data_IF_083653612436
#
_entry.id   IF_083653612436
#
_cell.length_a   1.000
_cell.length_b   1.000
_cell.length_c   1.000
_cell.angle_alpha   90.00
_cell.angle_beta   90.00
_cell.angle_gamma   90.00
#
_symmetry.space_group_name_H-M   'P 1'
#
loop_
_entity.id
_entity.type
_entity.pdbx_description
1 polymer ?
#
# COMPACT_ATOMS: atom_id res chain seq x y z
N UNK A 1 -2.87 4.59 19.35
CA UNK A 1 -3.72 5.22 19.13
C UNK A 1 -4.55 6.36 20.29
N UNK A 2 -4.49 7.46 20.02
CA UNK A 2 -5.71 8.36 21.38
C UNK A 2 -6.64 9.18 20.30
N UNK A 3 -7.46 8.62 21.22
CA UNK A 3 -9.52 8.86 20.64
C UNK A 3 -10.30 9.88 21.87
N UNK A 4 -10.71 10.35 22.04
CA UNK A 4 -11.56 11.01 22.80
C UNK A 4 -10.96 10.92 24.07
N UNK A 5 -10.21 11.07 24.04
CA UNK A 5 -9.25 11.43 25.29
C UNK A 5 -8.62 10.24 25.86
N UNK A 6 -8.63 8.90 25.52
CA UNK A 6 -8.29 7.76 25.72
C UNK A 6 -7.48 7.10 24.81
N UNK A 7 -6.48 6.38 25.31
CA UNK A 7 -5.42 5.68 24.52
C UNK A 7 -5.81 4.15 24.40
N UNK A 8 -5.66 3.42 22.97
CA UNK A 8 -6.14 2.48 22.94
C UNK A 8 -4.57 2.01 22.42
N UNK A 9 -3.87 0.61 22.62
CA UNK A 9 -2.68 0.05 21.80
C UNK A 9 -3.54 -1.54 20.99
N UNK A 10 -2.81 -1.77 20.26
CA UNK A 10 -3.01 -3.08 19.29
C UNK A 10 -1.66 -3.35 18.98
N UNK A 11 -1.12 -4.78 19.26
CA UNK A 11 0.13 -5.14 18.97
C UNK A 11 -0.20 -6.52 18.09
N UNK A 12 0.54 -6.82 17.03
CA UNK A 12 -0.02 -7.53 16.02
C UNK A 12 1.24 -8.47 15.44
N UNK A 13 1.54 -9.78 15.59
CA UNK A 13 2.65 -10.81 14.48
C UNK A 13 2.32 -10.82 13.44
N UNK A 14 3.31 -9.95 12.22
CA UNK A 14 3.16 -10.27 11.32
C UNK A 14 3.97 -11.27 10.13
N UNK A 15 5.11 -11.32 10.68
CA UNK A 15 6.06 -12.51 9.62
C UNK A 15 6.74 -13.21 11.19
N UNK A 16 6.66 -14.51 10.96
CA UNK A 16 7.65 -15.46 12.14
C UNK A 16 8.82 -16.21 10.99
N UNK A 17 9.73 -16.34 11.81
CA UNK A 17 10.44 -17.52 11.02
C UNK A 17 10.93 -18.97 12.44
N UNK A 18 10.97 -19.83 11.84
CA UNK A 18 11.23 -21.00 12.90
C UNK A 18 12.49 -21.61 12.67
N UNK A 19 13.56 -21.16 13.23
CA UNK A 19 14.77 -22.13 13.24
C UNK A 19 14.54 -23.82 13.48
N UNK A 20 15.94 -24.41 13.84
CA UNK A 20 15.95 -26.06 13.71
C UNK A 20 16.40 -25.83 15.70
N UNK A 21 15.47 -26.78 16.07
CA UNK A 21 15.85 -27.04 17.71
C UNK A 21 17.20 -27.22 18.27
N UNK A 22 17.84 -26.58 19.17
CA UNK A 22 19.13 -26.25 19.67
C UNK A 22 18.96 -28.00 20.78
N UNK A 23 19.90 -28.43 20.49
CA UNK A 23 20.31 -29.28 21.38
C UNK A 23 21.14 -28.98 22.91
N UNK A 24 20.84 -29.20 24.09
CA UNK A 24 22.08 -29.14 25.07
C UNK A 24 23.38 -28.73 24.67
N UNK A 25 24.20 -27.80 25.34
CA UNK A 25 25.37 -27.23 24.93
C UNK A 25 25.88 -27.04 23.52
N UNK A 26 24.68 -27.40 23.05
CA UNK A 26 24.98 -26.27 21.18
C UNK A 26 24.90 -25.30 21.08
N UNK A 27 25.55 -24.64 19.83
CA UNK A 27 25.30 -23.24 19.61
C UNK A 27 25.11 -23.65 18.08
N UNK A 28 24.01 -22.36 17.53
CA UNK A 28 23.68 -22.34 16.30
C UNK A 28 23.69 -21.20 15.89
N UNK A 29 24.16 -20.57 14.38
CA UNK A 29 24.03 -19.42 14.11
C UNK A 29 22.81 -19.34 13.13
N UNK A 30 22.21 -17.62 12.96
CA UNK A 30 20.99 -17.51 11.64
C UNK A 30 22.13 -16.49 10.76
N UNK A 31 22.82 -16.89 9.97
CA UNK A 31 23.25 -16.41 8.80
C UNK A 31 22.53 -15.75 7.80
N UNK A 32 22.12 -14.77 7.63
CA UNK A 32 21.18 -13.76 6.48
C UNK A 32 20.11 -14.48 6.48
N UNK A 33 19.08 -15.23 7.65
CA UNK A 33 18.02 -15.59 7.49
C UNK A 33 16.89 -14.35 6.63
N UNK A 34 16.66 -14.79 6.02
CA UNK A 34 15.34 -13.65 5.76
C UNK A 34 14.26 -13.97 6.53
N UNK A 35 13.94 -12.51 6.88
CA UNK A 35 12.83 -12.35 7.02
C UNK A 35 11.41 -11.30 6.64
N UNK A 36 10.78 -11.23 5.74
CA UNK A 36 10.03 -10.63 4.86
C UNK A 36 9.84 -9.64 5.40
N UNK A 37 9.56 -8.27 5.32
CA UNK A 37 8.56 -7.52 5.40
C UNK A 37 7.53 -7.18 4.94
N UNK A 38 5.70 -7.54 5.48
CA UNK A 38 4.63 -7.72 4.22
C UNK A 38 4.28 -5.87 4.20
N UNK A 39 3.48 -5.96 2.98
CA UNK A 39 2.63 -4.51 3.04
C UNK A 39 2.34 -4.08 4.14
N UNK A 40 2.87 -2.97 4.94
CA UNK A 40 2.44 -2.62 6.20
C UNK A 40 2.41 -1.24 6.08
N UNK A 41 1.95 -0.31 7.01
CA UNK A 41 2.01 1.19 7.22
C UNK A 41 3.27 1.22 7.90
N UNK A 42 4.14 2.56 7.16
CA UNK A 42 5.41 3.14 7.47
C UNK A 42 5.48 3.34 9.52
N UNK A 43 6.42 3.75 9.74
CA UNK A 43 6.86 3.98 10.95
C UNK A 43 6.28 5.36 11.57
N UNK A 44 5.35 5.36 12.69
CA UNK A 44 5.25 6.79 13.12
C UNK A 44 5.30 7.25 14.21
N UNK A 45 6.98 7.54 14.47
CA UNK A 45 6.92 7.86 15.12
C UNK A 45 7.07 9.70 16.23
N UNK A 46 6.23 10.64 14.94
CA UNK A 46 6.38 12.19 15.64
C UNK A 46 5.24 12.28 14.80
N UNK A 47 4.04 11.85 15.52
CA UNK A 47 2.68 12.17 15.82
C UNK A 47 1.91 12.20 17.04
N UNK A 48 1.33 13.33 17.62
CA UNK A 48 -0.04 13.21 18.68
C UNK A 48 -1.16 12.45 18.85
N UNK A 49 -1.03 11.93 17.59
CA UNK A 49 -2.42 10.69 17.67
C UNK A 49 -1.89 9.38 17.90
N UNK A 50 -1.10 9.29 16.63
CA UNK A 50 -1.25 7.69 16.12
C UNK A 50 0.38 7.52 16.56
N UNK A 51 0.76 6.47 17.07
CA UNK A 51 1.97 5.61 17.15
C UNK A 51 2.11 4.23 16.58
N UNK A 52 2.97 4.46 15.92
CA UNK A 52 3.63 3.11 14.94
C UNK A 52 4.86 2.48 15.46
N UNK A 53 4.60 1.60 15.80
CA UNK A 53 6.33 1.51 15.98
C UNK A 53 6.41 -0.16 16.03
N UNK A 54 7.71 -0.68 15.51
CA UNK A 54 7.72 -2.50 15.24
C UNK A 54 9.42 -2.53 15.48
N UNK A 55 9.29 -4.09 16.15
CA UNK A 55 10.07 -4.55 16.59
C UNK A 55 10.34 -6.02 16.39
N UNK A 56 11.63 -6.32 16.04
CA UNK A 56 12.02 -7.32 15.69
C UNK A 56 12.75 -8.32 17.04
N UNK A 57 11.66 -9.24 17.27
CA UNK A 57 11.36 -9.94 18.54
C UNK A 57 12.42 -11.43 18.01
N UNK A 58 13.55 -11.49 18.98
CA UNK A 58 14.09 -12.66 18.96
C UNK A 58 13.37 -13.54 20.05
N UNK A 59 12.78 -15.00 19.83
CA UNK A 59 12.38 -15.95 21.49
C UNK A 59 13.55 -17.07 20.78
N UNK A 60 14.06 -17.43 21.73
CA UNK A 60 14.42 -19.11 22.39
C UNK A 60 13.25 -19.47 23.35
N UNK A 61 12.44 -20.37 22.29
CA UNK A 61 11.62 -21.17 23.22
C UNK A 61 12.19 -22.30 24.05
N UNK A 62 12.16 -22.76 25.69
CA UNK A 62 12.61 -23.56 26.38
C UNK A 62 11.62 -24.29 26.86
N UNK A 63 11.72 -25.65 26.73
CA UNK A 63 10.17 -26.40 26.92
C UNK A 63 10.55 -26.22 28.40
N UNK A 64 9.37 -26.73 29.51
CA UNK A 64 9.50 -26.64 30.78
C UNK A 64 10.26 -25.55 31.79
N UNK A 65 10.55 -24.20 31.05
CA UNK A 65 11.23 -23.31 31.75
C UNK A 65 10.22 -21.82 30.71
N UNK A 66 10.99 -20.63 31.33
CA UNK A 66 10.87 -19.66 31.11
C UNK A 66 11.73 -19.13 29.46
N UNK A 67 10.45 -18.85 28.15
CA UNK A 67 11.27 -18.54 27.19
C UNK A 67 11.80 -16.95 27.11
N UNK A 68 13.10 -17.39 26.74
CA UNK A 68 14.04 -16.03 26.39
C UNK A 68 13.85 -15.13 25.26
N UNK A 69 13.53 -14.08 24.87
CA UNK A 69 13.47 -12.90 24.03
C UNK A 69 14.13 -11.61 24.25
N UNK A 70 14.45 -10.97 22.79
CA UNK A 70 15.26 -9.50 22.76
C UNK A 70 14.48 -9.18 21.63
N UNK A 71 13.86 -7.72 22.02
CA UNK A 71 13.07 -6.90 21.11
C UNK A 71 14.02 -6.24 20.45
N UNK A 72 14.62 -5.90 19.23
CA UNK A 72 15.13 -4.79 18.61
C UNK A 72 13.93 -4.27 18.03
N UNK A 73 14.42 -3.00 18.48
CA UNK A 73 13.49 -1.63 17.65
C UNK A 73 14.04 -1.63 15.98
N UNK A 74 13.12 -1.64 15.18
CA UNK A 74 13.10 -1.42 13.96
C UNK A 74 12.29 -0.38 13.78
N UNK A 75 12.62 0.72 12.20
CA UNK A 75 12.28 1.70 11.55
C UNK A 75 11.40 1.23 10.28
N UNK A 76 10.18 0.80 9.85
CA UNK A 76 10.01 0.43 8.85
C UNK A 76 9.84 1.94 7.81
N UNK A 77 10.26 2.24 6.97
CA UNK A 77 10.09 3.49 5.66
C UNK A 77 8.95 3.36 4.83
N UNK A 78 8.86 4.18 4.39
CA UNK A 78 8.50 4.11 2.85
C UNK A 78 9.39 3.53 1.80
N UNK A 79 8.86 3.09 0.79
CA UNK A 79 9.59 2.82 -0.37
C UNK A 79 10.44 3.70 -1.34
N UNK A 80 11.99 4.07 -0.88
CA UNK A 80 12.70 5.29 -1.31
C UNK A 80 12.11 5.64 -3.16
N UNK A 81 11.67 7.01 -3.51
CA UNK A 81 11.56 7.39 -4.84
C UNK A 81 13.12 7.09 -5.58
N UNK A 82 13.17 6.38 -6.32
CA UNK A 82 14.02 5.17 -7.11
C UNK A 82 14.17 6.80 -8.05
N UNK A 83 15.77 7.08 -8.42
CA UNK A 83 16.02 8.30 -9.24
C UNK A 83 15.13 7.73 -10.78
N UNK A 84 14.66 8.20 -11.74
CA UNK A 84 14.47 8.37 -12.97
C UNK A 84 15.40 7.75 -13.55
N UNK A 85 14.83 6.34 -14.46
CA UNK A 85 16.02 6.04 -15.47
C UNK A 85 16.43 6.84 -16.13
N UNK A 86 17.73 7.13 -16.96
CA UNK A 86 18.03 7.97 -17.94
C UNK A 86 17.15 8.16 -19.09
N UNK A 87 16.82 7.28 -19.95
CA UNK A 87 15.71 7.61 -20.73
C UNK A 87 14.37 8.12 -20.29
N UNK A 88 14.02 8.32 -19.48
CA UNK A 88 13.14 8.99 -18.95
C UNK A 88 13.73 11.10 -19.09
N UNK A 89 13.29 11.37 -20.08
CA UNK A 89 13.75 13.26 -20.22
C UNK A 89 13.00 13.59 -19.83
N UNK A 90 13.40 14.31 -18.62
CA UNK A 90 12.19 15.87 -18.17
C UNK A 90 12.02 16.58 -19.37
N UNK A 91 10.40 16.98 -19.99
CA UNK A 91 10.20 17.61 -20.69
C UNK A 91 10.91 18.74 -20.19
N UNK A 92 11.74 20.11 -20.98
CA UNK A 92 12.03 21.10 -20.27
C UNK A 92 11.25 22.18 -20.14
N UNK A 93 10.58 22.38 -18.94
CA UNK A 93 9.91 23.98 -18.92
C UNK A 93 10.19 24.58 -19.57
N UNK A 94 9.44 25.30 -20.68
CA UNK A 94 9.84 26.71 -20.92
C UNK A 94 9.53 27.79 -20.26
N UNK A 95 10.49 28.68 -19.69
CA UNK A 95 9.99 30.06 -18.84
C UNK A 95 8.69 29.88 -18.19
N UNK A 96 8.14 29.85 -17.15
CA UNK A 96 7.23 30.36 -16.32
C UNK A 96 6.54 31.57 -17.33
N UNK A 97 5.09 31.04 -17.82
CA UNK A 97 4.11 32.67 -17.73
C UNK A 97 3.43 32.39 -16.31
N UNK A 98 2.99 33.63 -15.79
CA UNK A 98 2.29 33.72 -14.80
C UNK A 98 1.01 33.40 -14.33
N UNK A 99 0.71 32.95 -13.29
CA UNK A 99 -0.10 32.43 -12.98
C UNK A 99 -1.92 33.60 -13.18
N UNK A 100 -2.47 33.37 -14.73
CA UNK A 100 -3.90 33.84 -14.93
C UNK A 100 -4.88 32.77 -14.88
N UNK A 101 -5.69 32.94 -14.14
CA UNK A 101 -6.62 32.05 -14.24
C UNK A 101 -7.01 30.97 -15.07
N UNK A 102 -6.68 29.90 -14.14
CA UNK A 102 -6.75 27.99 -14.74
C UNK A 102 -7.57 28.23 -16.55
N UNK A 103 -7.26 27.85 -17.41
CA UNK A 103 -7.65 27.62 -18.95
C UNK A 103 -8.73 26.17 -17.90
N UNK A 104 -9.75 26.05 -18.76
CA UNK A 104 -10.38 24.60 -19.11
C UNK A 104 -8.90 23.72 -19.61
N UNK A 105 -9.23 22.44 -19.12
CA UNK A 105 -8.25 21.02 -18.80
C UNK A 105 -8.54 21.12 -20.47
N UNK A 106 -7.19 20.68 -21.41
CA UNK A 106 -7.36 20.94 -22.69
C UNK A 106 -7.81 19.62 -23.63
N UNK A 107 -8.94 19.73 -25.08
CA UNK A 107 -9.29 18.40 -24.95
C UNK A 107 -7.86 17.35 -25.19
N UNK A 108 -8.19 16.33 -24.64
CA UNK A 108 -7.09 15.23 -24.93
C UNK A 108 -7.67 14.71 -26.66
N UNK A 109 -6.16 15.27 -27.65
CA UNK A 109 -5.78 15.13 -28.86
C UNK A 109 -5.22 14.31 -28.69
N UNK A 110 -5.11 13.09 -28.85
CA UNK A 110 -4.87 12.15 -29.79
C UNK A 110 -3.54 12.85 -30.52
N UNK A 111 -3.02 13.83 -31.18
CA UNK A 111 -2.39 14.04 -32.01
C UNK A 111 -0.08 12.80 -31.67
N UNK A 112 -0.18 12.33 -32.43
CA UNK A 112 1.02 11.58 -33.14
C UNK A 112 1.95 12.41 -32.08
N UNK A 113 2.12 11.54 -30.87
CA UNK A 113 3.43 11.97 -29.80
C UNK A 113 4.14 10.65 -30.02
N UNK A 114 4.63 10.15 -31.06
CA UNK A 114 5.23 9.05 -31.06
C UNK A 114 6.48 9.49 -30.71
N UNK A 115 6.59 8.51 -29.39
CA UNK A 115 8.37 8.37 -28.92
C UNK A 115 9.24 9.41 -27.61
N UNK A 116 8.05 10.24 -26.77
CA UNK A 116 8.60 10.83 -25.98
C UNK A 116 8.43 10.71 -24.51
N UNK A 117 7.16 10.14 -24.31
CA UNK A 117 6.54 9.81 -22.66
C UNK A 117 7.22 8.30 -22.41
N UNK A 118 8.40 7.91 -22.12
CA UNK A 118 8.02 6.72 -20.96
C UNK A 118 7.18 7.46 -20.48
N UNK A 119 6.08 6.07 -19.60
CA UNK A 119 5.05 6.59 -18.38
C UNK A 119 6.25 5.47 -17.17
N UNK A 120 5.99 5.76 -16.42
CA UNK A 120 6.54 5.51 -15.17
C UNK A 120 5.25 4.34 -15.14
N UNK A 121 4.70 3.26 -14.56
CA UNK A 121 4.29 3.02 -13.95
C UNK A 121 3.77 2.66 -12.85
N UNK A 122 2.61 3.25 -12.15
CA UNK A 122 2.15 3.81 -11.32
C UNK A 122 2.32 2.67 -10.10
N UNK A 123 3.15 2.75 -8.67
CA UNK A 123 3.25 1.50 -8.16
C UNK A 123 2.27 1.16 -7.71
N UNK A 124 2.42 -0.29 -7.52
CA UNK A 124 1.40 -1.25 -7.46
C UNK A 124 0.88 -1.01 -5.77
N UNK A 125 -0.60 -0.54 -5.54
CA UNK A 125 -1.42 -0.47 -4.52
C UNK A 125 -1.39 -1.85 -3.60
N UNK A 126 -1.18 -2.43 -2.60
CA UNK A 126 -0.66 -3.54 -1.68
C UNK A 126 -1.81 -3.44 -0.73
N UNK A 127 -3.25 -4.34 -0.32
CA UNK A 127 -3.96 -4.51 0.77
C UNK A 127 -3.25 -4.67 1.64
N UNK A 128 -3.49 -3.90 2.87
CA UNK A 128 -3.59 -4.37 3.98
C UNK A 128 -3.22 -6.12 4.34
N UNK A 129 -2.28 -5.93 5.19
CA UNK A 129 -2.80 -7.59 5.25
C UNK A 129 -3.46 -7.98 6.71
N UNK A 130 -4.13 -7.00 7.12
CA UNK A 130 -4.84 -6.62 8.35
C UNK A 130 -6.40 -7.04 8.10
N UNK A 131 -6.47 -6.74 6.66
CA UNK A 131 -8.12 -6.80 5.64
C UNK A 131 -8.41 -5.61 6.27
N UNK A 132 -9.60 -5.78 5.74
CA UNK A 132 -10.96 -4.88 6.23
C UNK A 132 -11.07 -4.15 7.11
N UNK A 133 -11.35 -2.75 8.12
CA UNK A 133 -11.99 -2.52 9.38
C UNK A 133 -12.93 -1.54 9.16
N UNK A 134 -14.22 -1.86 9.77
CA UNK A 134 -15.00 -1.37 9.79
C UNK A 134 -15.33 0.13 10.23
N UNK A 135 -15.11 1.31 9.36
CA UNK A 135 -15.13 2.46 9.96
C UNK A 135 -16.31 3.21 10.37
N UNK A 136 -17.84 2.56 10.15
CA UNK A 136 -19.03 2.60 10.68
C UNK A 136 -18.85 2.83 12.27
N UNK A 137 -19.64 3.94 13.27
CA UNK A 137 -19.46 4.39 14.35
C UNK A 137 -20.95 4.28 14.93
N UNK A 138 -21.39 3.38 15.65
CA UNK A 138 -22.67 3.12 16.71
C UNK A 138 -23.63 4.28 16.86
N UNK A 139 -23.02 5.32 16.46
CA UNK A 139 -23.81 6.09 16.31
C UNK A 139 -24.28 7.48 14.77
N UNK A 140 -24.35 6.45 14.37
CA UNK A 140 -24.00 6.96 12.92
C UNK A 140 -25.40 5.59 11.90
N UNK A 141 -26.59 6.69 11.63
CA UNK A 141 -27.39 5.83 11.00
C UNK A 141 -27.67 5.10 10.12
N UNK A 142 -28.14 4.58 9.48
CA UNK A 142 -27.96 4.09 8.20
C UNK A 142 -27.20 4.54 7.14
N UNK A 143 -25.91 4.35 6.96
CA UNK A 143 -24.93 5.16 6.17
C UNK A 143 -25.39 4.37 4.75
N UNK A 144 -24.95 5.12 3.47
CA UNK A 144 -25.12 4.63 2.62
C UNK A 144 -24.06 4.18 1.60
N UNK A 145 -23.45 3.05 1.69
CA UNK A 145 -21.94 2.61 1.01
C UNK A 145 -21.30 1.71 2.29
N UNK A 146 -20.52 0.70 1.60
CA UNK A 146 -19.77 -0.28 1.95
C UNK A 146 -19.03 0.49 3.20
N UNK A 147 -18.80 0.57 4.52
CA UNK A 147 -18.53 1.15 5.54
C UNK A 147 -16.65 -0.06 5.90
N UNK A 148 -16.56 -1.02 5.02
CA UNK A 148 -15.59 -1.52 5.33
C UNK A 148 -14.16 -1.04 4.49
N UNK A 149 -13.36 -0.41 5.23
CA UNK A 149 -12.01 0.23 4.33
C UNK A 149 -11.16 -0.83 4.76
N UNK A 150 -10.47 -1.20 3.66
CA UNK A 150 -9.28 -1.61 3.86
C UNK A 150 -7.94 -0.62 3.46
N UNK A 151 -7.37 -0.68 4.13
CA UNK A 151 -5.37 0.12 3.71
C UNK A 151 -4.93 -0.03 2.40
N UNK A 152 -4.33 0.64 1.22
CA UNK A 152 -3.40 0.00 0.39
C UNK A 152 -2.19 0.64 0.59
N UNK A 153 -1.59 0.28 0.27
CA UNK A 153 0.27 0.90 0.63
C UNK A 153 0.93 0.64 -0.77
N UNK A 154 1.61 1.70 -1.11
CA UNK A 154 2.11 1.83 -2.25
C UNK A 154 3.29 0.63 -2.10
N UNK A 155 3.37 -0.39 -3.04
CA UNK A 155 4.15 -1.71 -2.54
C UNK A 155 5.17 -1.79 -4.36
N UNK A 156 6.00 -1.55 -4.34
CA UNK A 156 6.97 -2.04 -5.78
C UNK A 156 7.45 -3.40 -5.35
N UNK A 157 6.85 -4.33 -6.11
CA UNK A 157 7.54 -5.03 -6.85
C UNK A 157 8.20 -4.65 -8.10
N UNK A 158 9.70 -5.51 -7.88
CA UNK A 158 10.69 -5.37 -8.51
C UNK A 158 10.28 -4.46 -9.95
N UNK A 159 11.27 -3.38 -10.42
CA UNK A 159 11.00 -2.52 -11.19
C UNK A 159 10.43 -2.91 -12.74
N UNK A 160 9.89 -4.03 -13.02
CA UNK A 160 9.88 -4.42 -14.20
C UNK A 160 8.44 -3.68 -14.75
N UNK A 161 9.15 -2.87 -15.79
CA UNK A 161 7.43 -2.13 -16.52
C UNK A 161 6.69 -3.52 -17.00
N UNK A 162 5.78 -3.39 -16.21
CA UNK A 162 4.85 -3.73 -16.57
C UNK A 162 4.10 -2.78 -17.57
N UNK A 163 4.08 -2.44 -19.05
CA UNK A 163 3.29 -2.31 -20.29
C UNK A 163 1.55 -1.84 -19.74
N UNK A 164 0.93 -1.04 -19.44
CA UNK A 164 -0.02 -0.90 -19.33
C UNK A 164 -1.00 -2.08 -19.89
N UNK A 165 -1.93 -2.56 -19.12
CA UNK A 165 -2.90 -3.53 -20.48
C UNK A 165 -3.10 -3.15 -21.51
N UNK A 166 -3.05 -3.39 -22.87
CA UNK A 166 -3.96 -3.05 -23.97
C UNK A 166 -5.19 -3.13 -24.14
N UNK A 167 -5.22 -1.88 -24.44
CA UNK A 167 -6.74 -1.01 -24.02
C UNK A 167 -7.85 -1.76 -24.60
N UNK A 168 -8.68 -2.78 -24.21
CA UNK A 168 -9.63 -3.62 -24.81
C UNK A 168 -10.77 -2.32 -24.87
N UNK A 169 -11.51 -2.34 -26.01
CA UNK A 169 -12.11 -1.30 -26.38
C UNK A 169 -13.66 -1.85 -25.57
N UNK A 170 -14.06 -3.26 -25.26
CA UNK A 170 -14.90 -3.62 -24.66
C UNK A 170 -14.43 -3.42 -22.85
N UNK A 171 -15.17 -2.66 -21.98
CA UNK A 171 -15.65 -2.67 -20.94
C UNK A 171 -16.02 -3.92 -20.15
N UNK A 172 -15.12 -4.40 -19.35
CA UNK A 172 -15.30 -6.01 -18.34
C UNK A 172 -16.42 -4.97 -17.45
N UNK A 173 -16.91 -4.31 -17.31
CA UNK A 173 -18.24 -4.04 -16.84
C UNK A 173 -19.53 -2.96 -17.40
N UNK A 174 -19.88 -4.18 -18.45
CA UNK A 174 -20.69 -3.59 -18.83
C UNK A 174 -22.18 -3.23 -18.35
N UNK A 175 -22.52 -2.05 -18.38
CA UNK A 175 -23.58 -1.46 -17.40
C UNK A 175 -24.46 -2.29 -18.20
N UNK A 176 -25.26 -3.30 -17.27
CA UNK A 176 -26.74 -4.03 -17.52
C UNK A 176 -28.04 -2.63 -18.15
N UNK A 177 -28.28 -3.38 -19.20
CA UNK A 177 -29.21 -2.37 -20.02
C UNK A 177 -30.20 -2.73 -19.51
N UNK A 178 -31.01 -1.99 -18.69
CA UNK A 178 -32.56 -2.11 -18.42
C UNK A 178 -33.07 -1.91 -19.51
N UNK A 179 -33.75 -3.27 -19.78
CA UNK A 179 -34.57 -3.26 -20.81
C UNK A 179 -35.96 -2.11 -20.87
N UNK A 180 -36.00 -1.17 -21.78
CA UNK A 180 -37.43 -0.67 -21.67
C UNK A 180 -38.20 -0.71 -22.56
N UNK A 181 -39.00 -1.20 -21.80
CA UNK A 181 -40.75 -0.97 -22.57
C UNK A 181 -40.60 -0.11 -23.83
N UNK A 182 -41.21 -0.26 -25.20
CA UNK A 182 -41.64 0.65 -26.20
C UNK A 182 -42.98 -0.25 -26.13
N UNK A 183 -43.94 0.72 -25.83
CA UNK A 183 -45.69 0.92 -26.49
C UNK A 183 -45.62 1.08 -27.40
N UNK A 184 -46.27 0.32 -28.53
CA UNK A 184 -47.54 0.56 -29.73
C UNK A 184 -47.21 1.73 -30.68
N UNK A 185 -47.87 1.29 -31.74
CA UNK A 185 -48.30 1.55 -32.96
C UNK A 185 -48.69 0.65 -34.10
N UNK A 186 -49.81 0.39 -34.39
CA UNK A 186 -50.70 0.54 -35.75
C UNK A 186 -51.92 -0.15 -35.17
#
# INVERSE_FOLDING_TARGET
FLAGGKSRSRHCKFTTVTGVALQPGRSANWDAQLLKIPAVSPSITNCCLIHVEYTVRITLQIPGAYNLFVDLPIVIGTVPLRSRPPHYRTLGLPSQPQIHFYPAAPPYSEADTDDALPAEPPPTYAECIEGSVDIGDDEDGEMHGDTRFTPMYAYVHDYLYHPPPAYSEVDPHPSRQTEGASCGSH
#
